data_IF_950393004521
#
_entry.id   IF_950393004521
#
_cell.length_a   1.000
_cell.length_b   1.000
_cell.length_c   1.000
_cell.angle_alpha   90.00
_cell.angle_beta   90.00
_cell.angle_gamma   90.00
#
_symmetry.space_group_name_H-M   'P 1'
#
loop_
_entity.id
_entity.type
_entity.pdbx_description
1 polymer ?
#
# COMPACT_ATOMS: atom_id res chain seq x y z
N UNK A 1 -1.26 32.92 -18.99
CA UNK A 1 -1.57 31.58 -18.42
C UNK A 1 -2.05 31.37 -18.98
N UNK A 2 -2.75 29.75 -19.92
CA UNK A 2 -3.11 29.09 -20.92
C UNK A 2 -4.76 29.26 -20.43
N UNK A 3 -5.76 29.42 -21.33
CA UNK A 3 -7.11 29.36 -21.09
C UNK A 3 -7.43 28.35 -21.24
N UNK A 4 -8.44 28.08 -20.40
CA UNK A 4 -8.86 26.47 -19.62
C UNK A 4 -9.39 25.46 -21.21
N UNK A 5 -10.21 26.40 -22.34
CA UNK A 5 -9.88 25.34 -23.30
C UNK A 5 -8.95 25.39 -24.47
N UNK A 6 -7.92 25.69 -24.71
CA UNK A 6 -7.04 25.79 -24.93
C UNK A 6 -6.02 24.96 -23.91
N UNK A 7 -6.26 24.71 -22.72
CA UNK A 7 -5.88 23.49 -22.08
C UNK A 7 -5.89 22.15 -22.01
N UNK A 8 -7.35 22.10 -22.34
CA UNK A 8 -8.52 20.96 -22.68
C UNK A 8 -8.10 20.05 -23.83
N UNK A 9 -8.36 20.96 -25.03
CA UNK A 9 -8.14 20.82 -26.90
C UNK A 9 -6.79 20.53 -26.60
N UNK A 10 -6.23 20.55 -26.17
CA UNK A 10 -4.30 19.97 -26.52
C UNK A 10 -4.12 19.16 -25.50
N UNK A 11 -4.48 18.72 -24.53
CA UNK A 11 -4.14 17.54 -23.67
C UNK A 11 -4.56 16.09 -24.21
N UNK A 12 -3.23 15.52 -24.36
CA UNK A 12 -3.26 14.30 -24.68
C UNK A 12 -2.68 13.85 -23.66
N UNK A 13 -3.41 12.54 -23.02
CA UNK A 13 -2.61 11.82 -21.40
C UNK A 13 -2.02 10.89 -22.18
N UNK A 14 -1.74 10.02 -23.46
CA UNK A 14 -0.64 9.29 -23.89
C UNK A 14 0.82 10.24 -23.67
N UNK A 15 0.91 11.42 -24.65
CA UNK A 15 2.05 12.08 -24.88
C UNK A 15 2.71 12.60 -23.15
N UNK A 16 1.49 12.91 -22.38
CA UNK A 16 2.14 12.91 -21.11
C UNK A 16 2.53 11.87 -20.24
N UNK A 17 1.68 10.66 -20.16
CA UNK A 17 2.38 9.21 -19.68
C UNK A 17 3.57 8.92 -20.14
N UNK A 18 3.73 9.50 -21.44
CA UNK A 18 5.31 8.58 -22.01
C UNK A 18 6.23 9.87 -21.72
N UNK A 19 6.34 10.90 -20.84
CA UNK A 19 6.71 12.25 -20.60
C UNK A 19 7.16 11.45 -19.07
N UNK A 20 6.27 11.44 -18.15
CA UNK A 20 6.17 11.39 -16.74
C UNK A 20 6.75 10.39 -16.08
N UNK A 21 6.06 8.96 -16.73
CA UNK A 21 6.04 7.77 -16.41
C UNK A 21 7.37 7.01 -16.55
N UNK A 22 8.01 6.41 -15.68
CA UNK A 22 9.39 5.77 -16.24
C UNK A 22 9.39 4.68 -16.85
N UNK A 23 7.90 3.95 -16.75
CA UNK A 23 7.75 2.68 -17.47
C UNK A 23 6.99 2.75 -18.52
N UNK A 24 6.71 1.98 -19.38
CA UNK A 24 6.07 1.52 -20.45
C UNK A 24 4.35 1.47 -20.32
N UNK A 25 3.36 1.90 -21.00
CA UNK A 25 2.05 2.08 -20.49
C UNK A 25 1.86 0.45 -20.50
N UNK A 26 2.53 -0.68 -20.95
CA UNK A 26 2.19 -1.57 -20.85
C UNK A 26 3.34 -2.91 -20.15
N UNK A 27 3.76 -2.18 -19.15
CA UNK A 27 4.61 -2.38 -18.14
C UNK A 27 5.31 -1.77 -17.07
N UNK A 28 3.89 -1.11 -16.42
CA UNK A 28 3.94 -0.09 -15.20
C UNK A 28 4.04 -0.66 -13.99
N UNK A 29 4.66 -0.44 -13.05
CA UNK A 29 4.12 -0.71 -10.98
C UNK A 29 4.17 0.72 -10.50
N UNK A 30 2.74 0.51 -9.76
CA UNK A 30 2.81 1.78 -9.30
C UNK A 30 4.18 2.05 -8.17
N UNK A 31 4.67 1.19 -7.79
CA UNK A 31 5.96 1.11 -6.49
C UNK A 31 6.93 1.61 -7.11
N UNK A 32 7.08 1.55 -8.11
CA UNK A 32 8.39 1.68 -8.61
C UNK A 32 7.99 3.35 -9.62
N UNK A 33 6.90 3.79 -10.35
CA UNK A 33 6.33 5.04 -10.36
C UNK A 33 6.43 6.10 -8.86
N UNK A 34 6.02 5.34 -7.95
CA UNK A 34 5.99 6.38 -6.36
C UNK A 34 7.50 6.43 -5.90
N UNK A 35 8.42 4.94 -5.52
CA UNK A 35 9.17 5.16 -5.02
C UNK A 35 10.39 4.72 -6.07
N UNK A 36 10.46 3.30 -6.14
CA UNK A 36 11.98 2.70 -6.75
C UNK A 36 12.60 3.98 -7.55
N UNK A 37 12.05 4.81 -8.93
CA UNK A 37 12.88 5.54 -9.31
C UNK A 37 13.77 6.60 -8.97
N UNK A 38 12.85 7.20 -7.50
CA UNK A 38 13.79 7.92 -6.71
C UNK A 38 14.60 7.68 -5.70
N UNK A 39 14.88 6.08 -5.29
CA UNK A 39 15.60 5.78 -4.26
C UNK A 39 17.03 5.81 -4.57
N UNK A 40 17.71 5.84 -5.78
CA UNK A 40 18.74 6.52 -5.96
C UNK A 40 19.65 7.65 -5.34
N UNK A 41 20.26 7.81 -3.77
CA UNK A 41 20.85 8.52 -3.44
C UNK A 41 19.93 8.65 -1.80
N UNK A 42 19.96 9.33 -0.83
CA UNK A 42 19.99 9.77 0.21
C UNK A 42 18.33 10.57 0.10
N UNK A 43 17.74 10.74 -0.95
CA UNK A 43 16.58 11.91 -0.88
C UNK A 43 15.63 11.38 0.75
N UNK A 44 14.93 12.36 1.43
CA UNK A 44 14.30 11.89 2.00
C UNK A 44 12.45 11.51 1.46
N UNK A 45 11.61 10.47 1.30
CA UNK A 45 10.96 10.31 1.18
C UNK A 45 9.30 11.04 2.23
N UNK A 46 9.82 10.57 3.10
CA UNK A 46 8.54 10.76 4.34
C UNK A 46 9.23 11.30 5.41
N UNK A 47 8.51 12.58 6.01
CA UNK A 47 8.35 12.48 7.29
C UNK A 47 7.27 12.28 8.25
N UNK A 48 7.66 11.66 9.41
CA UNK A 48 6.43 11.33 10.20
C UNK A 48 6.83 11.94 11.99
N UNK A 49 5.55 12.57 11.98
CA UNK A 49 5.80 13.10 13.22
C UNK A 49 4.55 12.31 14.37
N UNK A 50 4.99 12.02 15.48
CA UNK A 50 4.08 11.31 16.34
C UNK A 50 3.26 12.32 17.09
N UNK A 51 1.99 11.95 17.72
CA UNK A 51 1.75 13.02 18.30
C UNK A 51 2.16 13.71 20.23
N UNK A 52 3.18 12.63 20.28
CA UNK A 52 4.32 13.36 21.38
C UNK A 52 5.37 13.77 20.54
N UNK A 53 4.96 14.55 19.75
CA UNK A 53 6.84 14.98 19.07
C UNK A 53 7.77 14.41 18.45
N UNK A 54 7.51 13.28 18.37
CA UNK A 54 9.15 12.58 17.97
C UNK A 54 8.49 12.30 16.48
N UNK A 55 10.05 13.15 15.55
CA UNK A 55 9.80 12.83 14.56
C UNK A 55 10.75 12.06 14.17
N UNK A 56 10.71 11.44 12.96
CA UNK A 56 11.45 10.55 12.21
C UNK A 56 11.01 10.69 10.66
N UNK A 57 12.18 10.14 9.95
CA UNK A 57 12.39 10.30 8.17
C UNK A 57 12.83 8.85 7.98
N UNK A 58 12.52 8.88 6.21
CA UNK A 58 12.45 7.59 5.61
C UNK A 58 13.06 8.30 4.61
N UNK A 59 14.19 7.58 3.77
CA UNK A 59 14.70 8.08 2.20
C UNK A 59 13.69 6.61 1.65
N UNK A 60 13.92 7.23 0.21
CA UNK A 60 13.45 6.40 -0.67
C UNK A 60 13.43 4.96 -1.08
N UNK A 61 15.43 4.87 -0.56
CA UNK A 61 15.98 3.30 -0.53
C UNK A 61 15.54 3.01 0.34
N UNK A 62 15.27 3.11 1.82
CA UNK A 62 14.43 2.72 3.14
C UNK A 62 13.02 2.12 2.53
N UNK A 63 12.01 2.77 1.74
CA UNK A 63 10.80 2.58 1.61
C UNK A 63 10.97 1.89 0.76
N UNK A 64 11.81 1.63 -0.04
CA UNK A 64 11.50 0.48 -0.94
C UNK A 64 12.20 -0.78 -0.69
N UNK A 65 12.98 -0.67 0.22
CA UNK A 65 13.38 -2.42 1.33
C UNK A 65 12.43 -2.72 1.82
N UNK A 66 11.60 -1.57 2.57
CA UNK A 66 10.43 -2.41 3.48
C UNK A 66 9.42 -2.61 2.60
N UNK A 67 9.15 -1.97 1.37
CA UNK A 67 8.04 -2.56 0.54
C UNK A 67 8.19 -3.63 0.02
N UNK A 68 9.69 -3.90 -0.38
CA UNK A 68 10.15 -5.42 -0.76
C UNK A 68 9.89 -6.45 0.19
N UNK A 69 10.15 -6.04 1.71
CA UNK A 69 10.20 -7.10 2.46
C UNK A 69 8.48 -7.73 2.70
N UNK A 70 7.57 -6.35 2.94
CA UNK A 70 6.35 -6.93 2.53
C UNK A 70 5.99 -7.42 1.70
N UNK A 71 6.38 -7.10 0.96
CA UNK A 71 5.56 -7.81 -1.14
C UNK A 71 6.10 -9.33 -0.90
N UNK A 72 7.10 -9.68 -0.36
CA UNK A 72 7.45 -11.03 -0.24
C UNK A 72 6.90 -11.32 0.78
N UNK A 73 6.61 -10.79 1.97
CA UNK A 73 5.33 -11.62 2.73
C UNK A 73 4.29 -11.80 2.07
N UNK A 74 3.30 -11.07 2.03
CA UNK A 74 2.64 -11.40 0.88
C UNK A 74 2.41 -12.32 0.02
N UNK A 75 3.34 -12.71 -0.71
CA UNK A 75 4.04 -13.39 -2.49
C UNK A 75 3.96 -14.79 -1.43
N UNK A 76 4.80 -15.00 -0.28
CA UNK A 76 4.85 -15.94 0.59
C UNK A 76 3.69 -16.82 1.36
N UNK A 77 2.42 -15.80 1.65
CA UNK A 77 1.64 -16.03 2.20
C UNK A 77 0.37 -16.30 0.93
N UNK A 78 0.92 -16.65 -0.59
CA UNK A 78 0.03 -16.81 -1.60
C UNK A 78 -0.79 -15.60 -2.10
N UNK A 79 -0.72 -14.40 -2.02
CA UNK A 79 -1.12 -13.03 -2.64
C UNK A 79 -0.38 -13.21 -3.97
N UNK A 80 -1.21 -13.11 -4.95
CA UNK A 80 -1.24 -12.96 -6.32
C UNK A 80 -1.81 -11.57 -7.09
N UNK A 81 -0.98 -10.92 -8.13
CA UNK A 81 -1.27 -9.86 -8.61
C UNK A 81 -2.78 -10.10 -8.65
N UNK A 82 -3.54 -8.83 -8.70
CA UNK A 82 -4.96 -8.01 -8.35
C UNK A 82 -5.84 -8.81 -7.42
N UNK A 83 -4.90 -9.23 -6.12
CA UNK A 83 -5.61 -9.32 -5.10
C UNK A 83 -6.01 -8.38 -4.51
N UNK A 84 -6.64 -7.92 -3.24
CA UNK A 84 -6.85 -7.38 -2.53
C UNK A 84 -6.43 -7.28 -1.21
N UNK A 85 -5.49 -6.15 -0.87
CA UNK A 85 -5.07 -6.14 0.88
C UNK A 85 -5.44 -4.84 1.08
N UNK A 86 -6.25 -4.67 1.86
CA UNK A 86 -7.23 -3.34 2.82
C UNK A 86 -6.09 -3.05 3.92
N UNK A 87 -6.18 -1.11 4.04
CA UNK A 87 -5.23 -0.77 5.21
C UNK A 87 -6.46 -0.15 5.94
N UNK A 88 -6.88 -0.58 7.15
CA UNK A 88 -7.28 0.22 8.30
C UNK A 88 -6.53 0.56 9.73
N UNK A 89 -6.23 1.67 8.86
CA UNK A 89 -4.43 2.34 10.02
C UNK A 89 -4.48 3.79 9.96
N UNK A 90 -4.03 4.62 11.03
CA UNK A 90 -3.87 5.59 10.71
C UNK A 90 -2.77 6.41 9.85
N UNK A 91 -2.25 7.48 9.67
CA UNK A 91 -1.21 7.88 8.76
C UNK A 91 0.07 7.52 9.55
N UNK A 92 0.52 6.50 9.11
CA UNK A 92 2.11 5.93 10.01
C UNK A 92 2.91 5.55 8.22
N UNK A 93 4.02 5.03 8.99
CA UNK A 93 4.85 4.89 8.12
C UNK A 93 4.65 3.36 7.28
N UNK A 94 3.87 2.23 8.58
CA UNK A 94 3.06 1.42 7.84
C UNK A 94 2.56 1.11 7.33
N UNK A 95 1.32 2.10 6.43
CA UNK A 95 0.88 2.01 5.59
C UNK A 95 1.18 2.36 4.42
N UNK A 96 2.30 3.23 4.48
CA UNK A 96 2.74 3.71 3.29
C UNK A 96 3.97 2.44 2.66
N UNK A 97 4.23 1.59 3.78
CA UNK A 97 4.96 0.49 3.46
C UNK A 97 4.30 -0.67 2.94
N UNK A 98 2.83 -0.84 3.52
CA UNK A 98 1.81 -1.72 3.01
C UNK A 98 1.06 -1.38 1.57
N UNK A 99 0.91 -0.36 1.27
CA UNK A 99 1.12 0.13 -0.07
C UNK A 99 1.77 -0.03 -0.89
N UNK A 100 2.77 0.51 -0.52
CA UNK A 100 3.82 0.14 -1.68
C UNK A 100 4.18 -1.16 -1.64
N UNK A 101 4.67 -1.88 -0.74
CA UNK A 101 4.75 -3.43 -1.25
C UNK A 101 3.12 -4.03 -1.86
N UNK A 102 2.41 -4.05 -1.38
CA UNK A 102 1.15 -4.35 -2.31
C UNK A 102 1.17 -4.45 -3.73
N UNK A 103 1.46 -2.51 -4.06
CA UNK A 103 1.33 -2.11 -5.53
C UNK A 103 2.62 -3.16 -5.77
N UNK A 104 3.71 -3.06 -5.15
CA UNK A 104 5.01 -3.91 -6.00
C UNK A 104 5.22 -5.30 -6.50
N UNK A 105 3.89 -6.01 -5.74
CA UNK A 105 3.29 -7.54 -6.20
C UNK A 105 2.58 -7.07 -7.05
N UNK A 106 1.72 -6.36 -7.39
CA UNK A 106 0.57 -5.85 -8.65
C UNK A 106 -0.75 -6.51 -8.24
N UNK A 107 -0.49 -5.81 -6.76
CA UNK A 107 -2.14 -6.33 -6.11
C UNK A 107 -2.36 -5.39 -5.66
N UNK A 108 -4.00 -4.98 -4.93
CA UNK A 108 -4.83 -3.85 -5.05
C UNK A 108 -4.29 -3.26 -4.24
N UNK A 109 -4.40 -2.34 -3.54
CA UNK A 109 -4.43 -1.98 -2.08
C UNK A 109 -6.39 -1.37 -1.80
N UNK A 110 -6.72 -0.83 -0.73
CA UNK A 110 -7.64 -1.01 -0.63
C UNK A 110 -8.21 -0.41 0.97
N UNK A 111 -7.80 1.11 0.56
CA UNK A 111 -7.99 2.08 2.29
C UNK A 111 -8.74 2.09 2.33
N UNK A 112 -9.02 1.93 4.03
CA UNK A 112 -10.49 2.14 4.91
C UNK A 112 -9.95 3.43 5.79
N UNK A 113 -11.41 4.18 5.82
CA UNK A 113 -11.11 5.08 7.17
C UNK A 113 -11.45 4.22 8.40
N UNK A 114 -10.23 5.14 9.48
CA UNK A 114 -10.25 4.63 10.55
C UNK A 114 -11.95 4.74 11.92
N UNK A 115 -12.33 5.88 11.10
CA UNK A 115 -13.65 6.10 11.45
C UNK A 115 -14.82 5.38 11.23
N UNK A 116 -14.84 4.47 10.42
CA UNK A 116 -15.68 3.55 9.81
C UNK A 116 -15.71 2.43 11.38
N UNK A 117 -17.16 2.05 11.68
CA UNK A 117 -17.72 0.97 12.08
C UNK A 117 -17.59 -0.46 11.98
N UNK A 118 -17.68 -1.83 12.34
CA UNK A 118 -17.60 -3.08 12.01
C UNK A 118 -18.57 -3.06 10.63
N UNK A 119 -19.33 -2.81 10.36
CA UNK A 119 -20.44 -2.76 9.68
C UNK A 119 -19.99 -2.44 8.24
N UNK A 120 -19.57 -1.30 8.13
CA UNK A 120 -19.22 -0.40 7.08
C UNK A 120 -17.84 -1.09 6.57
N UNK A 121 -17.27 -1.34 7.75
CA UNK A 121 -15.53 -2.05 7.35
C UNK A 121 -16.42 -3.48 6.37
N UNK A 122 -17.01 -4.52 7.06
CA UNK A 122 -17.59 -5.71 6.63
C UNK A 122 -17.99 -5.80 5.00
N UNK A 123 -19.13 -5.05 5.09
CA UNK A 123 -19.89 -4.48 3.95
C UNK A 123 -18.40 -3.92 2.18
N UNK A 124 -17.37 -3.68 2.70
CA UNK A 124 -16.29 -3.03 2.10
C UNK A 124 -15.29 -4.29 1.72
N UNK A 125 -14.97 -5.31 2.66
CA UNK A 125 -14.21 -6.11 2.74
C UNK A 125 -15.44 -7.38 1.66
N UNK A 126 -16.47 -7.53 2.07
CA UNK A 126 -16.98 -8.20 1.17
C UNK A 126 -17.26 -7.83 -0.56
N UNK A 127 -17.41 -6.53 -0.56
CA UNK A 127 -17.79 -6.20 -1.73
C UNK A 127 -16.09 -6.44 -2.15
N UNK A 128 -14.96 -6.18 -2.16
CA UNK A 128 -13.79 -5.87 -2.65
C UNK A 128 -13.33 -7.61 -2.41
N UNK A 129 -13.87 -8.27 -1.48
CA UNK A 129 -12.70 -9.98 -1.44
C UNK A 129 -12.02 -9.49 -1.08
N UNK A 130 -11.68 -8.40 -0.01
CA UNK A 130 -10.33 -8.05 0.46
C UNK A 130 -9.89 -9.69 1.81
N UNK A 131 -8.62 -10.59 1.00
CA UNK A 131 -8.34 -11.98 2.12
C UNK A 131 -7.39 -10.98 3.15
N UNK A 132 -6.87 -10.07 3.28
CA UNK A 132 -5.77 -9.58 4.08
C UNK A 132 -6.16 -8.08 4.34
N UNK A 133 -5.75 -7.99 5.78
CA UNK A 133 -5.95 -6.12 6.11
C UNK A 133 -5.05 -6.00 7.09
N UNK A 134 -4.28 -4.49 6.98
CA UNK A 134 -3.31 -4.05 7.84
C UNK A 134 -3.82 -3.22 8.81
N UNK A 135 -3.85 -3.37 10.21
CA UNK A 135 -4.70 -2.69 11.11
C UNK A 135 -3.45 -1.99 12.15
N UNK A 136 -3.72 -1.17 13.03
CA UNK A 136 -3.03 -0.46 13.75
C UNK A 136 -3.98 -1.72 15.53
N UNK A 137 -3.22 -1.28 16.46
CA UNK A 137 -3.91 -2.50 17.83
C UNK A 137 -5.62 -1.59 18.47
N UNK A 138 -5.40 -0.26 17.86
CA UNK A 138 -6.36 0.84 18.13
C UNK A 138 -7.97 0.50 17.18
N UNK A 139 -7.25 0.20 16.18
CA UNK A 139 -8.58 -0.64 14.93
C UNK A 139 -9.20 -1.66 15.21
N UNK A 140 -7.93 -2.89 15.11
CA UNK A 140 -8.12 -4.65 15.84
C UNK A 140 -9.63 -4.78 16.31
N UNK A 141 -9.74 -4.19 17.22
CA UNK A 141 -10.94 -4.61 17.98
C UNK A 141 -12.73 -4.50 17.00
N UNK A 142 -12.14 -3.65 16.11
CA UNK A 142 -13.52 -3.55 15.11
C UNK A 142 -13.77 -4.46 14.04
N UNK A 143 -12.81 -6.08 13.33
CA UNK A 143 -12.40 -6.45 13.14
C UNK A 143 -12.90 -8.12 13.89
N UNK A 144 -13.10 -7.98 15.33
CA UNK A 144 -13.78 -8.91 16.36
C UNK A 144 -15.09 -9.54 15.57
N UNK A 145 -16.07 -8.89 15.38
CA UNK A 145 -17.02 -9.45 15.00
C UNK A 145 -17.46 -9.52 13.41
N UNK A 146 -16.82 -9.42 12.70
CA UNK A 146 -16.86 -9.73 11.28
C UNK A 146 -16.72 -11.24 10.78
N UNK A 147 -17.78 -11.71 10.12
CA UNK A 147 -18.19 -12.99 9.60
C UNK A 147 -17.16 -13.85 9.35
N UNK A 148 -16.76 -13.13 8.13
CA UNK A 148 -15.59 -13.54 7.03
C UNK A 148 -14.29 -13.00 7.66
N UNK A 149 -14.01 -12.71 8.49
CA UNK A 149 -12.92 -11.83 8.95
C UNK A 149 -11.24 -12.08 7.75
N UNK A 150 -10.37 -11.28 7.36
CA UNK A 150 -9.72 -11.14 6.77
C UNK A 150 -8.17 -12.00 7.41
N UNK A 151 -7.45 -12.31 6.71
CA UNK A 151 -6.04 -12.26 7.63
C UNK A 151 -5.72 -10.81 8.05
N UNK A 152 -4.94 -10.96 9.37
CA UNK A 152 -4.78 -9.72 9.85
C UNK A 152 -3.53 -9.22 10.09
N UNK A 153 -2.73 -8.29 9.84
CA UNK A 153 -1.19 -7.85 10.16
C UNK A 153 -1.83 -6.85 11.50
N UNK A 154 -0.93 -6.92 11.95
CA UNK A 154 -0.78 -5.50 13.07
C UNK A 154 0.31 -4.86 13.37
N UNK A 155 0.42 -3.12 13.32
CA UNK A 155 1.38 -2.67 12.86
C UNK A 155 2.29 -2.16 14.08
N UNK A 156 1.68 -2.05 15.15
CA UNK A 156 2.01 -1.30 16.27
C UNK A 156 2.14 -2.07 17.95
N UNK A 157 1.62 -3.34 18.00
CA UNK A 157 1.65 -4.37 19.38
C UNK A 157 2.05 -5.69 18.59
N UNK A 158 2.20 -6.10 19.22
CA UNK A 158 2.37 -7.78 19.85
C UNK A 158 0.55 -8.20 19.64
N UNK A 159 0.45 -9.28 18.42
CA UNK A 159 -0.96 -9.52 18.02
C UNK A 159 -1.47 -10.08 19.47
N UNK A 160 -2.49 -10.11 19.87
CA UNK A 160 -3.08 -10.56 20.91
C UNK A 160 -4.42 -11.92 20.77
N UNK A 161 -4.38 -11.70 18.96
CA UNK A 161 -5.86 -12.68 18.59
C UNK A 161 -4.79 -13.65 17.99
N UNK A 162 -5.18 -15.03 18.47
CA UNK A 162 -4.64 -16.39 17.60
C UNK A 162 -4.80 -15.89 15.88
N UNK A 163 -3.74 -16.23 15.04
CA UNK A 163 -3.55 -16.21 13.72
C UNK A 163 -3.42 -14.49 13.23
N UNK A 164 -3.47 -13.69 13.97
CA UNK A 164 -2.81 -12.75 13.62
C UNK A 164 -1.59 -12.39 13.58
N UNK A 165 -0.82 -11.32 12.27
CA UNK A 165 0.48 -11.45 12.32
C UNK A 165 1.09 -10.03 12.37
N UNK A 166 2.30 -9.77 13.20
CA UNK A 166 2.92 -8.83 13.64
C UNK A 166 3.64 -8.29 12.69
N UNK A 167 3.61 -7.10 12.27
CA UNK A 167 4.12 -6.39 10.92
C UNK A 167 5.35 -6.42 11.01
N UNK A 168 6.33 -6.26 11.79
CA UNK A 168 7.66 -5.68 11.59
C UNK A 168 8.25 -6.95 12.15
N UNK A 169 7.92 -7.56 12.78
CA UNK A 169 8.25 -9.41 13.34
C UNK A 169 8.63 -9.81 11.70
N UNK A 170 7.34 -10.31 11.00
CA UNK A 170 6.94 -11.08 9.66
C UNK A 170 8.10 -10.01 8.22
N UNK A 171 7.98 -8.15 8.19
CA UNK A 171 8.47 -8.18 7.72
C UNK A 171 10.17 -8.17 7.61
N UNK A 172 10.76 -7.71 8.62
CA UNK A 172 12.44 -8.04 8.96
C UNK A 172 12.71 -9.39 9.06
N UNK A 173 11.49 -10.72 8.40
CA UNK A 173 12.32 -11.92 8.29
C UNK A 173 12.33 -12.16 7.02
N UNK A 174 11.97 -11.10 5.78
CA UNK A 174 11.92 -10.81 4.41
C UNK A 174 13.49 -10.48 3.82
N UNK A 175 13.49 -11.05 2.65
CA UNK A 175 15.12 -10.09 2.21
C UNK A 175 14.07 -9.13 1.14
N UNK A 176 15.40 -7.75 1.58
CA UNK A 176 14.31 -6.19 1.19
C UNK A 176 15.09 -6.28 -0.18
N UNK A 177 14.44 -7.50 -1.31
CA UNK A 177 14.51 -7.87 -2.65
C UNK A 177 13.62 -8.34 -2.87
N UNK A 178 12.57 -7.45 -4.12
CA UNK A 178 11.63 -7.97 -4.15
C UNK A 178 10.85 -7.45 -5.81
N UNK A 179 10.94 -8.46 -6.60
CA UNK A 179 10.83 -8.24 -8.39
C UNK A 179 9.52 -7.81 -8.36
N UNK A 180 9.50 -6.20 -8.77
CA UNK A 180 8.18 -6.02 -9.35
C UNK A 180 7.05 -6.25 -10.26
N UNK A 181 5.86 -6.60 -10.24
CA UNK A 181 5.17 -6.83 -11.03
C UNK A 181 4.58 -6.09 -11.71
N UNK A 182 5.02 -6.46 -13.13
CA UNK A 182 4.83 -5.21 -14.33
C UNK A 182 3.79 -5.41 -14.84
N UNK A 183 2.36 -4.48 -15.24
CA UNK A 183 1.48 -4.48 -15.35
C UNK A 183 1.06 -3.47 -16.32
N UNK A 184 0.00 -3.47 -17.36
CA UNK A 184 -0.48 -2.68 -18.15
C UNK A 184 -1.28 -1.48 -17.10
N UNK A 185 -1.16 -0.45 -18.04
CA UNK A 185 -1.43 0.53 -17.31
C UNK A 185 -2.92 1.06 -16.91
N UNK A 186 -4.02 0.08 -17.23
CA UNK A 186 -5.31 0.19 -17.23
C UNK A 186 -5.46 -1.16 -16.05
N UNK A 187 -4.38 -1.94 -15.42
CA UNK A 187 -4.44 -3.04 -14.68
C UNK A 187 -4.68 -2.02 -12.95
N UNK A 188 -6.25 -2.21 -12.10
CA UNK A 188 -6.34 -1.59 -10.93
C UNK A 188 -5.46 -1.50 -9.73
N UNK A 189 -5.32 -0.86 -9.31
CA UNK A 189 -3.86 -0.69 -8.09
C UNK A 189 -4.59 0.14 -6.79
N UNK A 190 -5.42 0.82 -6.99
CA UNK A 190 -6.24 1.16 -5.75
C UNK A 190 -8.13 1.20 -6.09
N UNK A 191 -8.17 0.21 -4.83
CA UNK A 191 -9.80 0.44 -4.81
C UNK A 191 -10.32 1.46 -4.01
N UNK A 192 -11.35 1.98 -4.11
CA UNK A 192 -12.32 3.10 -2.93
C UNK A 192 -13.70 3.01 -3.36
N UNK A 193 -14.13 1.82 -2.17
CA UNK A 193 -15.40 2.18 -2.27
C UNK A 193 -16.41 2.90 -0.82
#
# INVERSE_FOLDING_TARGET
>A
MRDYDSAVSSFDYLHLAAQDLHGELGALNACIECCDRHAQGNAVALYCETRDGRATQYTFSELQAHAARFGNFLRAHGVQPGDRVAGLMPRTVELVIALLGTWRIGAVYQPLFTAFGPKAIEQRLDCSNARWIVTDAHNRPKLDDLLDCPHVIVTDATPQRPGDYAFWEEVEQQQPDCTPELLDAHAPFLLMC
#
